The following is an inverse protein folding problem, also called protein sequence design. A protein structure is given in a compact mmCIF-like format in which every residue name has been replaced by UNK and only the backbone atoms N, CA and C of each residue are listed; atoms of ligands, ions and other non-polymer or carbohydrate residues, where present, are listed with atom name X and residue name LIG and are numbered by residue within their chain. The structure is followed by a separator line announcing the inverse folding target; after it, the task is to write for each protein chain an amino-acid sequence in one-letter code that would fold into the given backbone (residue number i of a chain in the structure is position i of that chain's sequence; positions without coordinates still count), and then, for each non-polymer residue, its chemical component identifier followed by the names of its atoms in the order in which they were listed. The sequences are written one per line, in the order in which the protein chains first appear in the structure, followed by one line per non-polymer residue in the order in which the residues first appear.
data_IF_155667176976
#
_entry.id   IF_155667176976
#
_cell.length_a   1.000
_cell.length_b   1.000
_cell.length_c   1.000
_cell.angle_alpha   90.00
_cell.angle_beta   90.00
_cell.angle_gamma   90.00
#
_symmetry.space_group_name_H-M   'P 1'
#
loop_
_entity.id
_entity.type
_entity.pdbx_description
1 polymer ?
#
# COMPACT_ATOMS: atom_id res chain seq x y z
N UNK A 1 19.62 -15.14 24.70
CA UNK A 1 19.08 -15.51 23.14
C UNK A 1 19.49 -13.94 22.37
N UNK A 2 20.03 -14.23 21.08
CA UNK A 2 20.03 -12.85 20.42
C UNK A 2 19.14 -13.30 18.81
N UNK A 3 18.61 -12.09 18.67
CA UNK A 3 17.69 -11.86 17.57
C UNK A 3 18.18 -11.01 17.05
N UNK A 4 18.41 -10.53 15.69
CA UNK A 4 18.38 -10.13 14.79
C UNK A 4 17.60 -10.44 13.38
N UNK A 5 16.51 -8.83 13.49
CA UNK A 5 16.22 -8.91 12.17
C UNK A 5 16.76 -8.97 10.69
N UNK A 6 16.45 -9.28 9.75
CA UNK A 6 16.99 -9.24 8.67
C UNK A 6 16.37 -8.61 7.95
N UNK A 7 15.24 -8.25 7.73
CA UNK A 7 14.22 -6.96 7.05
C UNK A 7 13.71 -5.60 7.65
N UNK A 8 14.35 -4.66 7.16
CA UNK A 8 14.02 -3.08 7.32
C UNK A 8 12.71 -3.08 6.19
N UNK A 9 11.58 -2.41 7.05
CA UNK A 9 11.01 -1.57 6.37
C UNK A 9 11.38 -0.31 5.26
N UNK A 10 10.78 0.16 4.50
CA UNK A 10 11.27 1.27 3.64
C UNK A 10 10.21 2.49 4.11
N UNK A 11 10.48 3.89 4.39
CA UNK A 11 10.24 4.99 4.74
C UNK A 11 9.62 5.26 3.10
N UNK A 12 8.13 5.68 3.03
CA UNK A 12 7.67 6.24 2.12
C UNK A 12 6.22 7.55 2.70
N UNK A 13 6.30 8.56 1.70
CA UNK A 13 5.46 9.45 2.03
C UNK A 13 4.04 9.30 1.48
N UNK A 14 2.73 9.11 2.32
CA UNK A 14 1.84 9.21 1.80
C UNK A 14 0.66 10.16 2.65
N UNK A 15 -0.04 10.91 1.93
CA UNK A 15 -0.72 11.39 2.07
C UNK A 15 0.01 12.82 3.39
N UNK A 16 1.32 13.24 3.50
CA UNK A 16 1.99 13.91 4.15
C UNK A 16 2.80 12.93 5.25
N UNK A 17 1.86 12.14 5.77
CA UNK A 17 2.56 11.53 6.51
C UNK A 17 4.05 9.82 6.05
N UNK A 18 5.07 9.43 6.90
CA UNK A 18 6.02 8.84 6.58
C UNK A 18 5.35 7.44 7.14
N UNK A 19 5.05 6.79 6.32
CA UNK A 19 4.66 5.31 6.75
C UNK A 19 5.79 4.43 6.69
N UNK A 20 6.08 3.46 7.16
CA UNK A 20 6.68 2.27 7.49
C UNK A 20 6.27 1.08 6.35
N UNK A 21 6.47 0.40 5.01
CA UNK A 21 5.70 -0.18 4.41
C UNK A 21 7.20 -1.33 4.19
N UNK A 22 6.56 -2.39 3.99
CA UNK A 22 7.32 -3.75 3.61
C UNK A 22 8.40 -3.20 2.75
N UNK A 23 9.54 -3.66 2.64
CA UNK A 23 10.63 -3.36 1.91
C UNK A 23 10.65 -3.95 0.25
N UNK A 24 9.65 -4.80 -0.18
CA UNK A 24 9.15 -4.92 -1.44
C UNK A 24 8.36 -3.72 -2.17
N UNK A 25 7.47 -3.09 -1.50
CA UNK A 25 6.97 -2.30 -1.99
C UNK A 25 7.53 -1.71 -2.80
N UNK A 26 6.33 -1.20 -4.12
CA UNK A 26 6.41 -0.76 -5.02
C UNK A 26 5.02 0.45 -5.65
N UNK A 27 4.33 0.17 -4.97
CA UNK A 27 3.02 0.83 -4.92
C UNK A 27 2.30 1.09 -4.01
N UNK A 28 1.35 1.81 -3.52
CA UNK A 28 0.33 2.40 -2.50
C UNK A 28 -0.62 2.52 -3.00
N UNK A 29 -2.08 2.49 -2.52
CA UNK A 29 -3.38 2.90 -2.67
C UNK A 29 -4.13 2.60 -1.74
N UNK A 30 -4.98 3.58 -1.86
CA UNK A 30 -6.39 3.30 -0.71
C UNK A 30 -7.45 2.78 -1.34
N UNK A 31 -8.22 1.73 -0.97
CA UNK A 31 -9.37 1.19 -1.28
C UNK A 31 -10.82 2.34 -0.87
N UNK A 32 -11.81 2.24 -1.31
CA UNK A 32 -12.97 3.03 -1.08
C UNK A 32 -13.00 3.28 0.30
N UNK A 33 -13.25 2.28 1.12
CA UNK A 33 -13.10 2.14 2.89
C UNK A 33 -11.88 3.08 3.45
N UNK A 34 -11.00 3.47 2.62
CA UNK A 34 -9.82 3.96 3.30
C UNK A 34 -8.74 3.14 3.87
N UNK A 35 -8.95 2.41 3.46
CA UNK A 35 -7.60 1.18 3.82
C UNK A 35 -6.81 1.40 3.12
N UNK A 36 -5.71 1.57 3.13
CA UNK A 36 -4.52 1.47 2.51
C UNK A 36 -3.43 0.59 2.33
N UNK A 37 -3.13 -0.06 1.49
CA UNK A 37 -2.51 -1.20 0.81
C UNK A 37 -1.26 -0.71 0.54
N UNK A 38 -0.15 -1.44 0.38
CA UNK A 38 1.09 -1.62 -0.45
C UNK A 38 1.21 -2.32 -1.41
N UNK A 39 1.62 -2.69 -2.59
CA UNK A 39 1.67 -3.96 -3.17
C UNK A 39 3.50 -4.01 -4.21
N UNK A 40 3.38 -5.54 -4.15
CA UNK A 40 4.90 -5.08 -5.14
C UNK A 40 4.70 -5.14 -6.68
N UNK A 41 3.25 -5.16 -6.96
CA UNK A 41 2.80 -4.94 -8.71
C UNK A 41 1.48 -3.91 -8.10
N UNK A 42 2.05 -3.46 -9.69
CA UNK A 42 0.63 -2.66 -10.15
C UNK A 42 -0.75 -3.22 -9.73
N UNK A 43 -1.39 -2.73 -8.84
CA UNK A 43 -2.78 -3.11 -9.10
C UNK A 43 -3.64 -2.47 -10.05
N UNK A 44 -4.60 -3.54 -10.49
CA UNK A 44 -5.35 -2.51 -11.12
C UNK A 44 -7.19 -2.44 -10.14
N UNK A 45 -7.84 -1.61 -10.93
CA UNK A 45 -9.19 -1.35 -10.02
C UNK A 45 -9.81 -2.90 -11.00
N UNK A 46 -10.49 -3.05 -9.29
CA UNK A 46 -11.90 -4.16 -9.41
C UNK A 46 -12.62 -4.05 -8.46
N UNK A 47 -13.87 -3.51 -8.66
CA UNK A 47 -15.15 -3.32 -7.84
C UNK A 47 -14.92 -2.99 -6.66
N UNK A 48 -14.82 -1.71 -6.69
CA UNK A 48 -14.42 -0.46 -5.02
C UNK A 48 -13.35 -0.36 -4.49
N UNK A 49 -12.25 -2.12 -4.71
CA UNK A 49 -11.22 -2.41 -4.98
C UNK A 49 -9.65 -2.45 -5.46
N UNK A 50 -8.86 -2.22 -5.16
CA UNK A 50 -7.33 -2.72 -5.96
C UNK A 50 -7.06 -4.21 -5.64
N UNK A 51 -6.59 -4.63 -7.21
CA UNK A 51 -6.51 -6.33 -7.26
C UNK A 51 -5.46 -6.55 -7.81
N UNK A 52 -5.00 -7.38 -7.99
CA UNK A 52 -4.30 -8.18 -9.09
C UNK A 52 -4.35 -9.63 -9.38
N UNK A 53 -4.19 -9.85 -10.53
CA UNK A 53 -4.68 -11.00 -11.40
C UNK A 53 -3.00 -11.88 -11.16
N UNK A 54 -2.09 -11.09 -10.99
CA UNK A 54 -0.86 -11.90 -11.24
C UNK A 54 -0.46 -12.73 -9.98
N UNK A 55 -0.10 -14.25 -10.40
CA UNK A 55 -0.20 -15.08 -8.58
C UNK A 55 1.27 -14.46 -8.02
N UNK A 56 2.28 -13.87 -8.48
CA UNK A 56 3.53 -13.02 -8.05
C UNK A 56 3.11 -11.74 -7.35
N UNK A 57 2.15 -11.33 -7.53
CA UNK A 57 1.23 -10.38 -6.55
C UNK A 57 1.15 -10.38 -5.04
N UNK A 58 1.59 -9.54 -4.28
CA UNK A 58 1.55 -9.11 -2.99
C UNK A 58 1.22 -8.02 -2.67
N UNK A 59 0.49 -7.81 -1.25
CA UNK A 59 0.01 -6.95 -0.59
C UNK A 59 -0.34 -6.94 0.24
N UNK A 60 0.09 -5.63 1.39
CA UNK A 60 0.05 -5.59 2.61
C UNK A 60 -1.18 -4.05 3.48
N UNK A 61 -1.60 -4.39 4.41
CA UNK A 61 -2.56 -3.28 4.93
C UNK A 61 -1.28 -2.66 5.71
N UNK A 62 -1.47 -1.44 5.33
CA UNK A 62 -0.27 -0.56 6.53
C UNK A 62 -0.62 0.86 6.68
N UNK A 63 -2.14 1.40 6.52
CA UNK A 63 -2.52 2.27 7.56
C UNK A 63 -4.24 2.51 7.11
N UNK A 64 -5.05 3.09 7.55
CA UNK A 64 -6.06 3.62 7.39
C UNK A 64 -6.16 5.56 7.45
N UNK A 65 -6.70 5.86 6.57
CA UNK A 65 -7.21 7.24 6.42
C UNK A 65 -8.49 7.86 5.97
N UNK A 66 -8.76 8.74 6.27
CA UNK A 66 -10.40 9.42 6.03
C UNK A 66 -10.19 9.82 4.63
N UNK A 67 -10.88 9.63 3.52
CA UNK A 67 -10.64 9.86 2.46
C UNK A 67 -10.83 11.26 1.82
N UNK A 68 -12.08 11.99 2.80
CA UNK A 68 -12.70 13.91 3.04
C UNK A 68 -12.81 14.09 1.63
N UNK A 69 -13.46 13.33 0.65
CA UNK A 69 -14.04 14.08 -0.70
C UNK A 69 -13.39 13.21 -1.78
N UNK A 70 -11.51 12.82 -1.45
CA UNK A 70 -11.09 12.52 -2.42
C UNK A 70 -11.55 11.25 -3.02
N UNK A 71 -11.30 11.00 -3.95
CA UNK A 71 -11.22 9.58 -4.81
C UNK A 71 -10.49 8.74 -4.59
N UNK A 72 -10.61 7.86 -3.99
CA UNK A 72 -9.29 6.23 -3.55
C UNK A 72 -9.02 5.95 -4.99
N UNK A 73 -9.64 5.89 -6.41
CA UNK A 73 -9.03 5.61 -7.48
C UNK A 73 -8.06 6.74 -8.01
N UNK A 74 -7.84 7.65 -7.43
CA UNK A 74 -6.86 8.59 -7.25
C UNK A 74 -5.47 8.69 -6.82
N UNK A 75 -5.25 7.28 -5.74
CA UNK A 75 -4.57 7.51 -4.77
C UNK A 75 -3.45 6.62 -4.74
N UNK A 76 -3.47 5.88 -6.19
CA UNK A 76 -2.31 4.64 -6.58
C UNK A 76 -1.14 5.74 -6.91
N UNK A 77 -0.02 5.39 -6.14
CA UNK A 77 1.45 6.01 -6.31
C UNK A 77 1.91 4.90 -6.31
N UNK A 78 3.51 4.73 -7.94
CA UNK A 78 4.32 4.36 -7.57
C UNK A 78 5.80 5.12 -6.78
N UNK A 79 6.35 4.32 -6.17
CA UNK A 79 7.34 4.78 -4.87
C UNK A 79 8.32 4.49 -5.24
#
# INVERSE_FOLDING_TARGET
MKLISLIKPIKVNYFGIELSVPFWTKFIATESKGIVLAWNKRPSQINDNWFSELPSSQYEIVALVTLDGTDWKETLVEI
#
